data_IF_676242100717
#
_entry.id   IF_676242100717
#
_cell.length_a   1.000
_cell.length_b   1.000
_cell.length_c   1.000
_cell.angle_alpha   90.00
_cell.angle_beta   90.00
_cell.angle_gamma   90.00
#
_symmetry.space_group_name_H-M   'P 1'
#
loop_
_entity.id
_entity.type
_entity.pdbx_description
1 polymer ?
#
# COMPACT_ATOMS: atom_id res chain seq x y z
N UNK A 1 23.19 -1.12 -18.24
CA UNK A 1 23.17 0.46 -17.67
C UNK A 1 22.44 1.41 -19.29
N UNK A 2 20.95 2.00 -19.26
CA UNK A 2 20.28 2.77 -20.10
C UNK A 2 20.81 4.18 -19.64
N UNK A 3 21.32 5.11 -20.64
CA UNK A 3 20.96 6.36 -20.54
C UNK A 3 20.91 7.32 -21.62
N UNK A 4 19.77 8.39 -21.70
CA UNK A 4 19.77 9.19 -22.38
C UNK A 4 19.57 10.89 -21.56
N UNK A 5 20.00 11.73 -22.36
CA UNK A 5 20.14 13.37 -21.85
C UNK A 5 18.49 14.27 -22.63
N UNK A 6 18.34 14.59 -22.14
CA UNK A 6 17.58 15.57 -22.23
C UNK A 6 17.09 16.85 -21.68
N UNK A 7 17.48 18.19 -21.91
CA UNK A 7 17.55 18.84 -21.60
C UNK A 7 18.72 19.53 -21.19
N UNK A 8 19.81 18.58 -20.68
CA UNK A 8 20.87 19.06 -19.71
C UNK A 8 20.64 18.00 -18.79
N UNK A 9 19.55 17.46 -18.57
CA UNK A 9 19.36 16.01 -17.39
C UNK A 9 19.53 14.35 -17.82
N UNK A 10 20.42 14.02 -17.10
CA UNK A 10 20.18 12.73 -17.14
C UNK A 10 19.14 11.60 -17.23
N UNK A 11 18.92 11.05 -17.85
CA UNK A 11 17.79 9.84 -17.93
C UNK A 11 18.71 8.17 -17.72
N UNK A 12 19.18 7.99 -16.45
CA UNK A 12 19.55 6.51 -16.48
C UNK A 12 18.58 5.36 -16.15
N UNK A 13 18.68 4.17 -16.44
CA UNK A 13 18.24 3.41 -15.70
C UNK A 13 19.24 2.19 -15.82
N UNK A 14 19.74 1.50 -14.80
CA UNK A 14 20.28 0.49 -14.29
C UNK A 14 19.80 -0.49 -13.24
N UNK A 15 20.89 -1.51 -13.42
CA UNK A 15 21.01 -2.40 -12.30
C UNK A 15 22.27 -2.50 -11.38
N UNK A 16 22.68 -2.76 -10.11
CA UNK A 16 23.29 -2.56 -9.69
C UNK A 16 23.31 -3.92 -8.49
N UNK A 17 24.53 -4.56 -8.34
CA UNK A 17 24.97 -5.64 -7.49
C UNK A 17 25.95 -5.95 -6.92
N UNK A 18 26.15 -5.71 -5.68
CA UNK A 18 27.44 -5.52 -4.87
C UNK A 18 26.85 -6.05 -3.15
N UNK A 19 28.14 -5.52 -2.68
CA UNK A 19 28.23 -6.43 -0.89
C UNK A 19 28.98 -5.02 -0.85
N UNK A 20 27.73 -4.81 0.11
CA UNK A 20 28.91 -4.05 1.33
C UNK A 20 28.88 -4.56 2.77
N UNK A 21 30.00 -4.10 3.16
CA UNK A 21 30.91 -4.25 4.35
C UNK A 21 30.91 -3.69 5.36
N UNK A 22 29.60 -3.37 6.28
CA UNK A 22 29.37 -2.33 7.00
C UNK A 22 29.33 -3.44 8.66
N UNK A 23 30.34 -2.98 9.72
CA UNK A 23 30.55 -3.29 10.85
C UNK A 23 31.13 -4.65 11.08
N UNK A 24 31.54 -5.13 10.35
CA UNK A 24 32.10 -6.53 9.84
C UNK A 24 31.00 -7.90 9.49
N UNK A 25 30.08 -7.46 9.32
CA UNK A 25 28.84 -7.61 8.79
C UNK A 25 28.49 -7.21 7.19
N UNK A 26 28.58 -8.48 6.16
CA UNK A 26 28.65 -8.22 4.49
C UNK A 26 26.94 -8.16 4.62
N UNK A 27 26.81 -6.94 4.11
CA UNK A 27 25.43 -6.80 3.24
C UNK A 27 25.01 -6.87 1.68
N UNK A 28 24.31 -7.77 1.27
CA UNK A 28 24.58 -8.05 -0.65
C UNK A 28 22.98 -7.28 -0.88
N UNK A 29 23.45 -6.51 -1.71
CA UNK A 29 22.33 -5.48 -2.71
C UNK A 29 22.28 -6.14 -3.92
N UNK A 30 20.80 -5.75 -4.05
CA UNK A 30 20.31 -5.59 -5.82
C UNK A 30 20.28 -4.44 -5.47
N UNK A 31 20.47 -2.95 -6.78
CA UNK A 31 20.01 -1.73 -6.90
C UNK A 31 18.98 -1.71 -7.92
N UNK A 32 17.77 -1.29 -8.00
CA UNK A 32 17.39 -0.96 -9.36
C UNK A 32 17.07 0.69 -9.19
N UNK A 33 17.57 1.47 -10.36
CA UNK A 33 17.84 2.55 -10.98
C UNK A 33 16.97 2.99 -11.99
N UNK A 34 15.65 3.70 -11.78
CA UNK A 34 14.51 3.98 -12.80
C UNK A 34 13.66 4.59 -12.44
N UNK A 35 12.68 5.76 -13.59
CA UNK A 35 11.77 6.41 -13.10
C UNK A 35 10.51 5.64 -12.90
N UNK A 36 10.70 4.40 -13.46
CA UNK A 36 9.55 3.34 -13.51
C UNK A 36 10.19 1.84 -13.49
N UNK A 37 9.58 1.36 -12.82
CA UNK A 37 9.92 -0.44 -12.62
C UNK A 37 8.61 -1.10 -12.82
N UNK A 38 8.35 -1.53 -13.71
CA UNK A 38 7.65 -2.39 -13.71
C UNK A 38 7.33 -4.71 -13.94
N UNK A 39 6.71 -4.97 -13.35
CA UNK A 39 6.27 -6.48 -13.83
C UNK A 39 4.91 -6.47 -14.27
N UNK A 40 4.84 -7.15 -15.64
CA UNK A 40 4.30 -6.96 -16.36
C UNK A 40 3.87 -8.31 -16.80
N UNK A 41 2.46 -9.37 -16.84
CA UNK A 41 2.10 -10.08 -17.04
C UNK A 41 2.07 -10.43 -18.56
N UNK A 42 2.07 -11.05 -19.70
CA UNK A 42 2.20 -11.23 -20.96
C UNK A 42 0.73 -11.97 -21.39
N UNK A 43 0.19 -12.51 -20.56
CA UNK A 43 -1.36 -13.62 -20.58
C UNK A 43 -2.19 -12.61 -21.46
N UNK A 44 -2.51 -13.32 -22.43
CA UNK A 44 -3.84 -13.07 -23.08
C UNK A 44 -3.80 -11.49 -23.71
N UNK A 45 -2.91 -11.22 -24.41
CA UNK A 45 -2.77 -9.83 -25.41
C UNK A 45 -3.19 -8.92 -24.35
N UNK A 46 -3.16 -8.46 -23.45
CA UNK A 46 -3.62 -7.76 -22.62
C UNK A 46 -2.66 -7.77 -21.49
N UNK A 47 -1.45 -6.42 -21.22
CA UNK A 47 -0.28 -6.09 -20.60
C UNK A 47 -1.41 -5.37 -19.05
N UNK A 48 -1.33 -5.95 -18.58
CA UNK A 48 -1.82 -5.53 -17.27
C UNK A 48 -0.71 -5.63 -16.30
N UNK A 49 0.08 -4.44 -16.01
CA UNK A 49 1.36 -4.62 -14.75
C UNK A 49 0.42 -5.32 -13.59
N UNK A 50 1.63 -6.27 -12.55
CA UNK A 50 1.28 -6.93 -11.81
C UNK A 50 1.75 -5.62 -10.05
N UNK A 51 2.91 -5.28 -10.80
CA UNK A 51 2.54 -3.94 -9.82
C UNK A 51 3.62 -2.88 -10.86
N UNK A 52 3.82 -1.69 -10.72
CA UNK A 52 4.40 -0.80 -10.80
C UNK A 52 5.06 0.21 -9.59
N UNK A 53 5.99 0.67 -9.56
CA UNK A 53 7.04 0.99 -8.77
C UNK A 53 7.50 2.59 -9.79
N UNK A 54 6.65 3.36 -9.15
CA UNK A 54 6.94 4.92 -10.10
C UNK A 54 6.93 5.56 -9.16
N UNK A 55 8.01 7.03 -9.15
CA UNK A 55 8.21 7.92 -8.09
C UNK A 55 7.85 7.36 -6.79
N UNK A 56 7.38 7.95 -5.80
CA UNK A 56 7.52 7.07 -4.06
C UNK A 56 6.35 6.49 -3.88
N UNK A 57 5.62 5.86 -4.64
CA UNK A 57 4.70 4.99 -4.66
C UNK A 57 4.89 3.60 -5.47
N UNK A 58 4.15 2.64 -4.84
CA UNK A 58 4.44 1.23 -5.44
C UNK A 58 2.57 0.70 -6.06
N UNK A 59 2.31 0.61 -6.91
CA UNK A 59 0.85 0.40 -7.10
C UNK A 59 0.90 -1.24 -7.74
N UNK A 60 -0.30 -1.72 -6.94
CA UNK A 60 -0.15 -3.12 -7.17
C UNK A 60 -1.65 -3.54 -7.45
N UNK A 61 -1.62 -4.48 -8.60
CA UNK A 61 -3.18 -4.70 -8.71
C UNK A 61 -3.96 -5.74 -7.67
N UNK A 62 -3.12 -6.79 -7.21
CA UNK A 62 -3.80 -7.51 -6.09
C UNK A 62 -2.46 -7.68 -5.31
N UNK A 63 -3.19 -8.07 -3.86
CA UNK A 63 -2.07 -8.61 -2.75
C UNK A 63 -2.50 -9.50 -2.18
N UNK A 64 -1.85 -10.78 -1.80
CA UNK A 64 -1.73 -11.11 -1.01
C UNK A 64 -0.63 -11.10 0.36
N UNK A 65 -1.69 -10.86 1.44
CA UNK A 65 -0.69 -10.46 2.90
C UNK A 65 -1.01 -11.52 3.44
N UNK A 66 0.04 -11.91 4.18
CA UNK A 66 0.13 -12.91 5.33
C UNK A 66 -0.17 -12.14 6.34
N UNK A 67 0.24 -10.87 6.73
CA UNK A 67 0.43 -9.91 7.31
C UNK A 67 0.24 -8.61 7.17
N UNK A 68 -0.05 -7.74 7.67
CA UNK A 68 0.38 -6.41 7.37
C UNK A 68 0.63 -4.98 8.52
N UNK A 69 2.22 -4.64 8.50
CA UNK A 69 2.39 -3.63 9.18
C UNK A 69 2.33 -2.26 8.63
N UNK A 70 1.69 -1.77 9.18
CA UNK A 70 0.91 -0.42 8.61
C UNK A 70 1.20 1.19 9.05
N UNK A 71 1.63 1.85 9.02
CA UNK A 71 1.69 3.35 9.92
C UNK A 71 0.08 3.78 9.83
N UNK A 72 -0.32 3.77 8.40
CA UNK A 72 -1.53 4.02 8.28
C UNK A 72 -2.36 3.16 6.84
N UNK A 73 -3.67 2.98 7.00
CA UNK A 73 -4.11 3.12 5.72
C UNK A 73 -5.33 3.74 5.44
N UNK A 74 -5.56 4.01 4.22
CA UNK A 74 -6.51 5.12 4.01
C UNK A 74 -7.13 4.65 2.24
N UNK A 75 -8.71 4.40 2.42
CA UNK A 75 -8.83 4.11 0.75
C UNK A 75 -8.74 5.22 0.38
N UNK A 76 -8.97 5.43 -1.16
CA UNK A 76 -8.87 6.37 -1.98
C UNK A 76 -9.66 7.43 -2.65
N UNK A 77 -9.70 8.87 -2.72
CA UNK A 77 -10.79 9.82 -2.77
C UNK A 77 -10.55 10.97 -1.62
N UNK A 78 -10.93 11.43 -1.44
CA UNK A 78 -11.14 12.85 -0.57
C UNK A 78 -12.12 13.51 -0.74
N UNK A 79 -12.57 13.38 0.74
CA UNK A 79 -12.49 12.29 2.14
C UNK A 79 -12.08 11.01 1.44
N UNK A 80 -11.14 9.98 2.11
CA UNK A 80 -11.77 8.92 2.24
C UNK A 80 -12.71 8.31 2.87
N UNK A 81 -13.46 7.37 2.28
CA UNK A 81 -14.26 6.42 3.02
C UNK A 81 -13.95 5.72 4.04
N UNK A 82 -12.86 5.11 4.19
CA UNK A 82 -11.94 4.15 5.02
C UNK A 82 -10.96 4.47 5.06
N UNK A 83 -10.31 4.83 6.67
CA UNK A 83 -8.73 5.69 7.00
C UNK A 83 -8.74 4.81 8.29
N UNK A 84 -7.32 4.70 8.48
CA UNK A 84 -6.97 3.73 9.73
C UNK A 84 -6.18 4.63 10.12
N UNK A 85 -5.58 5.36 11.42
CA UNK A 85 -5.12 6.79 11.73
C UNK A 85 -3.40 5.54 12.60
N UNK A 86 -2.38 6.53 12.93
CA UNK A 86 -1.19 5.96 13.23
C UNK A 86 -2.29 5.33 15.21
N UNK A 87 -2.39 6.23 15.65
CA UNK A 87 -3.18 6.48 16.54
C UNK A 87 -4.59 5.35 16.69
N UNK A 88 -4.55 5.10 15.80
CA UNK A 88 -5.79 3.69 15.72
C UNK A 88 -7.19 4.00 15.80
N UNK A 89 -6.99 5.23 15.48
CA UNK A 89 -8.76 5.96 15.05
C UNK A 89 -9.13 5.43 13.60
N UNK A 90 -9.99 4.52 13.61
CA UNK A 90 -10.66 3.88 12.78
C UNK A 90 -12.13 4.71 11.94
N UNK A 91 -12.22 5.07 10.54
CA UNK A 91 -13.26 5.87 10.42
C UNK A 91 -13.71 4.80 9.23
N UNK A 92 -14.52 5.05 8.87
CA UNK A 92 -15.56 3.72 8.36
C UNK A 92 -16.84 4.58 7.89
N UNK A 93 -17.32 5.18 5.97
CA UNK A 93 -18.42 5.58 5.85
C UNK A 93 -19.73 4.49 6.01
N UNK A 94 -19.33 3.54 5.57
CA UNK A 94 -20.49 2.68 5.58
C UNK A 94 -19.56 1.10 6.23
N UNK A 95 -20.21 0.73 7.58
CA UNK A 95 -19.88 -1.06 7.70
C UNK A 95 -20.78 -1.74 7.98
N UNK A 96 -20.71 -3.09 7.49
CA UNK A 96 -21.51 -3.95 7.81
C UNK A 96 -20.80 -5.15 8.69
N UNK A 97 -21.03 -5.20 9.88
CA UNK A 97 -20.56 -6.26 10.74
C UNK A 97 -21.14 -7.17 11.02
N UNK A 98 -20.82 -8.44 11.26
CA UNK A 98 -21.38 -9.86 11.48
C UNK A 98 -20.58 -10.47 12.56
N UNK A 99 -20.74 -10.04 14.13
CA UNK A 99 -20.51 -10.10 15.31
C UNK A 99 -20.61 -9.57 16.24
N UNK A 100 -19.49 -9.55 17.29
CA UNK A 100 -19.53 -8.57 18.10
C UNK A 100 -19.02 -6.85 18.09
N UNK A 101 -19.42 -5.95 18.91
CA UNK A 101 -19.01 -4.65 19.02
C UNK A 101 -18.88 -4.32 20.50
N UNK A 102 -17.66 -4.39 21.11
CA UNK A 102 -17.63 -3.80 22.44
C UNK A 102 -17.21 -2.11 22.55
N UNK A 103 -17.54 -1.33 22.78
CA UNK A 103 -17.43 0.12 22.69
C UNK A 103 -17.42 0.85 24.24
N UNK A 104 -16.87 1.30 24.39
CA UNK A 104 -16.90 2.07 25.99
C UNK A 104 -17.55 3.57 26.11
N UNK A 105 -18.28 3.88 24.74
CA UNK A 105 -19.36 4.99 24.43
C UNK A 105 -19.41 4.66 23.22
N UNK A 106 -20.36 5.49 22.64
CA UNK A 106 -21.00 5.87 21.87
C UNK A 106 -21.85 6.91 21.54
N UNK A 107 -22.53 7.21 20.19
CA UNK A 107 -23.89 7.88 19.18
C UNK A 107 -24.03 7.86 18.42
N UNK A 108 -25.21 7.07 18.75
CA UNK A 108 -26.35 6.24 17.42
C UNK A 108 -27.20 7.23 17.11
N UNK A 109 -27.25 7.11 15.76
CA UNK A 109 -29.05 7.87 15.28
C UNK A 109 -29.62 6.92 14.68
N UNK A 110 -30.70 6.96 14.62
CA UNK A 110 -31.71 5.88 13.79
C UNK A 110 -30.98 4.10 13.91
N UNK A 111 -31.22 3.83 14.93
CA UNK A 111 -30.88 2.62 15.51
C UNK A 111 -32.24 1.48 15.39
N UNK A 112 -31.68 0.36 14.77
CA UNK A 112 -32.99 -0.71 14.80
C UNK A 112 -32.45 -1.46 15.60
N UNK A 113 -33.45 -2.07 16.64
CA UNK A 113 -32.66 -3.53 17.68
C UNK A 113 -33.53 -4.33 17.06
N UNK A 114 -33.17 -5.22 17.24
CA UNK A 114 -34.50 -6.54 16.76
C UNK A 114 -34.49 -7.27 18.07
N UNK A 115 -33.56 -7.88 18.99
CA UNK A 115 -33.98 -8.80 20.55
C UNK A 115 -32.91 -8.52 21.20
N UNK A 116 -33.13 -8.96 22.40
CA UNK A 116 -32.29 -9.08 23.44
C UNK A 116 -31.45 -7.73 23.51
N UNK A 117 -31.96 -6.70 23.39
CA UNK A 117 -31.19 -5.28 24.43
C UNK A 117 -31.51 -5.22 25.81
N UNK A 118 -30.18 -5.14 26.55
CA UNK A 118 -30.36 -4.87 27.56
C UNK A 118 -30.24 -3.79 28.11
N UNK A 119 -30.81 -2.47 28.79
CA UNK A 119 -29.99 -1.05 29.01
C UNK A 119 -29.91 -0.80 30.27
#
# INVERSE_FOLDING_TARGET
KVQKTKNGIPYVAGIGAGIEDTDGQPLSNILLLADRIAMINPESGNSTPLFVAQGNQLFMNDVFLKRLFAVSITSSGNPPAFSLTPDGRLTAKNADISGAITANTGTLNNVTINENCVI
#
